data_IF_568396177692
#
_entry.id   IF_568396177692
#
_cell.length_a   1.000
_cell.length_b   1.000
_cell.length_c   1.000
_cell.angle_alpha   90.00
_cell.angle_beta   90.00
_cell.angle_gamma   90.00
#
_symmetry.space_group_name_H-M   'P 1'
#
loop_
_entity.id
_entity.type
_entity.pdbx_description
1 polymer ?
#
# COMPACT_ATOMS: atom_id res chain seq x y z
N UNK A 1 -38.55 -17.58 32.97
CA UNK A 1 -38.13 -17.46 31.61
C UNK A 1 -38.30 -16.29 31.33
N UNK A 2 -38.71 -15.16 31.95
CA UNK A 2 -38.57 -14.23 30.95
C UNK A 2 -36.76 -13.67 31.21
N UNK A 3 -36.49 -13.65 32.72
CA UNK A 3 -34.53 -13.57 32.71
C UNK A 3 -34.30 -13.86 32.37
N UNK A 4 -34.11 -15.43 31.73
CA UNK A 4 -33.41 -16.77 30.82
C UNK A 4 -32.75 -15.63 29.53
N UNK A 5 -34.13 -15.14 28.90
CA UNK A 5 -34.24 -15.07 27.70
C UNK A 5 -33.31 -13.53 27.39
N UNK A 6 -33.77 -12.68 28.14
CA UNK A 6 -32.61 -11.31 28.52
C UNK A 6 -31.78 -11.85 28.69
N UNK A 7 -30.72 -12.74 29.47
CA UNK A 7 -29.57 -12.92 29.22
C UNK A 7 -28.71 -13.48 28.29
N UNK A 8 -29.51 -14.38 27.91
CA UNK A 8 -29.62 -14.88 25.99
C UNK A 8 -29.78 -14.08 25.39
N UNK A 9 -30.01 -13.30 24.85
CA UNK A 9 -30.43 -11.45 24.20
C UNK A 9 -28.94 -10.79 24.44
N UNK A 10 -28.39 -10.98 25.66
CA UNK A 10 -27.60 -9.58 26.06
C UNK A 10 -26.37 -10.47 25.70
N UNK A 11 -25.96 -11.97 25.61
CA UNK A 11 -24.79 -12.74 25.16
C UNK A 11 -24.86 -12.79 23.33
N UNK A 12 -26.07 -12.39 22.68
CA UNK A 12 -26.02 -12.23 21.18
C UNK A 12 -25.47 -10.58 20.76
N UNK A 13 -25.61 -10.23 21.37
CA UNK A 13 -25.15 -9.14 21.11
C UNK A 13 -23.69 -8.61 21.31
N UNK A 14 -23.07 -8.91 22.82
CA UNK A 14 -21.34 -9.15 22.18
C UNK A 14 -20.73 -9.76 21.21
N UNK A 15 -21.49 -10.29 20.52
CA UNK A 15 -20.40 -10.77 19.33
C UNK A 15 -20.73 -9.87 18.06
N UNK A 16 -20.39 -8.49 18.11
CA UNK A 16 -19.46 -7.95 17.36
C UNK A 16 -18.42 -8.75 16.81
N UNK A 17 -18.44 -8.79 15.44
CA UNK A 17 -17.58 -9.46 14.41
C UNK A 17 -16.95 -7.93 13.87
N UNK A 18 -15.53 -7.89 14.77
CA UNK A 18 -14.46 -6.73 14.13
C UNK A 18 -13.80 -7.41 13.05
N UNK A 19 -14.09 -6.62 11.46
CA UNK A 19 -13.25 -7.22 10.73
C UNK A 19 -11.99 -6.80 11.28
N UNK A 20 -10.71 -7.61 11.35
CA UNK A 20 -9.54 -8.05 11.25
C UNK A 20 -8.96 -7.86 10.29
N UNK A 21 -7.73 -6.45 10.22
CA UNK A 21 -6.70 -6.51 9.19
C UNK A 21 -6.25 -7.73 8.72
N UNK A 22 -6.13 -7.78 7.63
CA UNK A 22 -5.15 -8.48 6.97
C UNK A 22 -3.73 -8.25 5.81
N UNK A 23 -3.11 -8.44 6.46
CA UNK A 23 -1.51 -7.91 6.06
C UNK A 23 -0.66 -8.71 4.58
N UNK A 24 -0.34 -8.19 4.05
CA UNK A 24 0.15 -8.49 2.81
C UNK A 24 1.30 -8.06 2.73
N UNK A 25 2.71 -8.87 2.46
CA UNK A 25 3.95 -7.93 2.01
C UNK A 25 4.03 -8.42 0.40
N UNK A 26 4.36 -7.13 -0.52
CA UNK A 26 4.33 -7.35 -1.73
C UNK A 26 5.73 -7.95 -2.34
N UNK A 27 6.58 -8.26 -1.23
CA UNK A 27 8.08 -8.96 -1.57
C UNK A 27 7.69 -10.74 -1.70
N UNK A 28 6.62 -11.16 -0.90
CA UNK A 28 6.29 -12.36 -0.96
C UNK A 28 5.32 -12.75 -1.92
N UNK A 29 4.90 -11.89 -2.53
CA UNK A 29 3.96 -12.18 -4.01
C UNK A 29 4.80 -13.63 -4.63
N UNK A 30 3.49 -14.48 -5.12
CA UNK A 30 4.36 -15.94 -6.08
C UNK A 30 4.35 -14.84 -7.24
N UNK A 31 3.86 -13.71 -7.45
CA UNK A 31 4.42 -13.38 -9.11
C UNK A 31 4.84 -11.53 -8.43
N UNK A 32 5.78 -11.08 -9.48
CA UNK A 32 5.88 -9.72 -8.30
C UNK A 32 4.38 -8.61 -9.30
N UNK A 33 4.20 -8.24 -8.46
CA UNK A 33 3.52 -7.36 -7.68
C UNK A 33 4.08 -5.74 -8.01
N UNK A 34 5.48 -5.84 -8.42
CA UNK A 34 5.97 -4.18 -8.56
C UNK A 34 6.19 -4.11 -10.02
N UNK A 35 5.27 -2.67 -10.02
CA UNK A 35 5.38 -2.62 -11.49
C UNK A 35 6.19 -1.57 -11.97
N UNK A 36 6.35 -1.04 -13.54
CA UNK A 36 7.37 -0.24 -13.95
C UNK A 36 8.78 -0.08 -13.22
N UNK A 37 9.43 -1.63 -12.60
CA UNK A 37 10.79 -2.11 -12.38
C UNK A 37 11.51 -2.64 -13.73
N UNK A 38 12.37 -2.01 -13.81
CA UNK A 38 13.03 -2.75 -15.21
C UNK A 38 14.07 -3.57 -14.11
N UNK A 39 14.74 -4.74 -15.10
CA UNK A 39 15.71 -6.26 -14.38
C UNK A 39 14.83 -6.56 -13.13
N UNK A 40 13.67 -6.79 -13.50
CA UNK A 40 12.53 -7.67 -12.69
C UNK A 40 13.34 -9.10 -11.70
N UNK A 41 14.42 -9.73 -13.02
CA UNK A 41 14.02 -10.76 -12.16
C UNK A 41 16.01 -10.75 -11.69
N UNK A 42 16.23 -9.66 -11.64
CA UNK A 42 17.89 -9.38 -11.07
C UNK A 42 17.60 -8.30 -9.63
N UNK A 43 16.43 -7.81 -9.44
CA UNK A 43 15.89 -6.78 -8.35
C UNK A 43 15.14 -7.75 -7.36
N UNK A 44 15.12 -7.65 -6.42
CA UNK A 44 14.21 -7.92 -5.12
C UNK A 44 14.40 -6.72 -4.29
N UNK A 45 13.45 -6.22 -4.36
CA UNK A 45 12.55 -4.76 -3.81
C UNK A 45 12.52 -3.40 -4.28
N UNK A 46 12.64 -2.38 -3.74
CA UNK A 46 12.03 -1.15 -4.67
C UNK A 46 13.36 -0.41 -5.31
N UNK A 47 14.47 -0.99 -5.51
CA UNK A 47 15.59 -0.54 -6.33
C UNK A 47 15.17 -0.47 -7.57
N UNK A 48 15.66 0.36 -8.55
CA UNK A 48 15.69 0.89 -9.89
C UNK A 48 16.59 0.17 -10.71
N UNK A 49 17.87 0.26 -10.27
CA UNK A 49 18.82 -0.58 -10.74
C UNK A 49 19.34 -2.31 -9.87
N UNK A 50 19.87 -2.72 -11.03
CA UNK A 50 20.29 -4.05 -10.57
C UNK A 50 21.79 -3.65 -9.69
N UNK A 51 22.19 -4.87 -8.72
CA UNK A 51 23.56 -4.60 -8.17
C UNK A 51 24.86 -4.36 -9.25
N UNK A 52 24.78 -5.15 -10.52
CA UNK A 52 25.65 -5.63 -11.20
C UNK A 52 25.91 -3.86 -11.67
N UNK A 53 25.03 -3.21 -11.70
CA UNK A 53 25.14 -1.47 -12.29
C UNK A 53 26.33 -0.83 -11.67
N UNK A 54 26.19 -0.89 -9.72
CA UNK A 54 26.73 -0.43 -9.08
C UNK A 54 28.56 0.12 -9.60
N UNK A 55 29.15 -0.87 -9.96
CA UNK A 55 30.69 -0.53 -10.43
C UNK A 55 30.70 0.01 -11.92
N UNK A 56 29.45 0.29 -12.83
CA UNK A 56 29.75 0.85 -13.83
C UNK A 56 29.18 2.18 -14.06
N UNK A 57 28.34 2.64 -12.87
CA UNK A 57 27.82 3.78 -12.75
C UNK A 57 28.19 5.01 -11.73
N UNK A 58 28.37 6.27 -11.52
CA UNK A 58 28.62 6.92 -10.77
C UNK A 58 28.45 6.47 -9.09
N UNK A 59 28.56 6.93 -8.08
CA UNK A 59 27.99 6.55 -6.89
C UNK A 59 26.72 7.66 -6.50
N UNK A 60 26.72 8.85 -7.31
CA UNK A 60 25.72 9.46 -7.16
C UNK A 60 24.73 9.07 -7.95
N UNK A 61 24.92 8.58 -9.00
CA UNK A 61 23.49 7.54 -10.03
C UNK A 61 23.63 6.58 -9.33
N UNK A 62 23.99 5.94 -8.46
CA UNK A 62 24.21 4.70 -7.59
C UNK A 62 23.13 4.62 -6.07
N UNK A 63 23.10 5.61 -5.17
CA UNK A 63 22.46 6.08 -4.66
C UNK A 63 21.14 6.44 -5.27
N UNK A 64 21.13 7.66 -6.02
CA UNK A 64 19.52 7.64 -6.65
C UNK A 64 18.61 6.90 -7.27
N UNK A 65 19.51 5.56 -7.63
CA UNK A 65 19.06 3.90 -8.07
C UNK A 65 18.31 3.45 -6.93
N UNK A 66 18.61 3.95 -5.54
CA UNK A 66 18.09 2.90 -3.98
C UNK A 66 16.44 3.63 -4.21
N UNK A 67 16.50 4.87 -4.60
CA UNK A 67 14.99 5.50 -4.40
C UNK A 67 13.88 4.70 -5.57
N UNK A 68 12.76 5.05 -4.82
CA UNK A 68 11.26 4.27 -5.18
C UNK A 68 10.45 4.88 -6.38
N UNK A 69 11.06 6.10 -6.93
CA UNK A 69 10.36 7.15 -7.94
C UNK A 69 9.82 6.16 -9.43
N UNK A 70 8.95 6.56 -9.32
CA UNK A 70 7.83 5.95 -10.50
C UNK A 70 7.73 4.34 -10.25
N UNK A 71 7.78 3.96 -9.12
CA UNK A 71 7.96 2.37 -9.21
C UNK A 71 6.27 2.12 -8.29
N UNK A 72 5.48 1.35 -9.04
CA UNK A 72 4.39 1.33 -8.47
C UNK A 72 3.51 -0.50 -7.80
N UNK A 73 2.82 -0.61 -7.17
CA UNK A 73 2.71 -1.83 -6.34
C UNK A 73 1.02 -1.88 -7.03
N UNK A 74 1.19 -3.01 -7.62
CA UNK A 74 -0.74 -3.20 -8.28
C UNK A 74 -0.98 -4.12 -7.63
N UNK A 75 -2.31 -4.06 -7.23
CA UNK A 75 -3.54 -5.42 -6.39
C UNK A 75 -4.53 -5.40 -6.06
N UNK A 76 -5.32 -6.25 -6.54
CA UNK A 76 -6.97 -5.96 -6.16
C UNK A 76 -7.57 -6.38 -4.87
N UNK A 77 -8.88 -5.51 -4.82
CA UNK A 77 -9.21 -5.59 -2.96
C UNK A 77 -10.81 -5.30 -3.21
N UNK A 78 -11.25 -5.22 -2.55
CA UNK A 78 -12.91 -5.54 -2.06
C UNK A 78 -12.76 -4.47 -0.47
N UNK A 79 -12.12 -4.77 -0.08
CA UNK A 79 -12.19 -3.98 1.13
C UNK A 79 -12.55 -2.59 1.28
N UNK A 80 -13.15 -1.95 2.29
CA UNK A 80 -13.45 -0.35 2.43
C UNK A 80 -12.48 0.39 2.81
N UNK A 81 -11.51 -0.60 3.26
CA UNK A 81 -10.53 -0.20 4.39
C UNK A 81 -9.21 -0.53 3.61
N UNK A 82 -8.40 0.32 3.60
CA UNK A 82 -6.51 0.11 2.83
C UNK A 82 -5.99 0.46 3.66
N UNK A 83 -4.69 -0.34 4.58
CA UNK A 83 -3.86 0.20 4.92
C UNK A 83 -2.26 -0.40 4.63
N UNK A 84 -1.49 0.70 4.77
CA UNK A 84 -0.23 1.24 3.82
C UNK A 84 1.01 0.93 5.38
N UNK A 85 1.97 0.02 5.36
CA UNK A 85 2.76 0.54 6.17
C UNK A 85 4.36 0.10 5.56
N UNK A 86 5.15 1.00 5.90
CA UNK A 86 6.70 0.72 5.27
C UNK A 86 7.80 1.87 6.48
N UNK A 87 8.58 1.24 6.20
CA UNK A 87 9.79 2.13 6.75
C UNK A 87 10.75 2.65 5.72
N UNK A 88 11.54 3.87 5.35
CA UNK A 88 12.29 3.99 4.79
C UNK A 88 13.71 3.66 5.10
N UNK A 89 14.77 4.38 4.24
CA UNK A 89 16.13 3.80 4.27
C UNK A 89 16.52 5.54 5.39
N UNK A 90 15.99 6.09 4.54
CA UNK A 90 16.65 7.73 4.89
C UNK A 90 15.62 8.23 6.29
N UNK A 91 16.20 8.55 7.50
CA UNK A 91 15.91 8.89 8.65
C UNK A 91 15.14 10.75 8.24
N UNK A 92 15.32 11.26 7.55
CA UNK A 92 15.20 12.40 6.60
C UNK A 92 13.70 12.10 5.81
N UNK A 93 12.42 12.37 6.09
CA UNK A 93 11.30 11.98 5.14
C UNK A 93 10.84 13.25 3.84
N UNK A 94 11.37 14.53 4.51
CA UNK A 94 11.03 15.79 3.75
C UNK A 94 12.66 16.41 3.07
N UNK A 95 12.43 17.71 1.89
CA UNK A 95 13.49 18.50 2.05
C UNK A 95 13.12 20.06 2.21
N UNK A 96 13.96 20.32 2.45
CA UNK A 96 13.39 21.71 2.14
C UNK A 96 12.36 22.22 1.26
N UNK A 97 12.67 22.13 -0.22
CA UNK A 97 11.53 22.12 -0.95
C UNK A 97 10.25 21.16 -1.46
N UNK A 98 10.40 20.29 -0.54
CA UNK A 98 9.47 18.70 -1.24
C UNK A 98 9.07 18.40 0.29
N UNK A 99 7.45 18.11 0.16
CA UNK A 99 6.64 17.79 1.72
C UNK A 99 7.52 16.39 1.61
N UNK A 100 6.93 16.19 2.83
CA UNK A 100 7.40 14.49 2.99
C UNK A 100 6.87 13.26 1.96
N UNK A 101 5.28 13.86 2.28
CA UNK A 101 4.64 13.05 1.44
C UNK A 101 5.00 12.88 -0.18
N UNK A 102 6.07 13.77 -0.72
CA UNK A 102 6.64 13.74 -2.12
C UNK A 102 7.60 12.96 -2.03
N UNK A 103 8.60 13.11 -0.91
CA UNK A 103 9.65 12.53 -0.76
C UNK A 103 10.13 10.89 -0.18
N UNK A 104 9.26 10.71 0.65
CA UNK A 104 8.81 9.60 1.33
C UNK A 104 7.18 8.94 1.82
N UNK A 105 6.30 10.07 0.86
CA UNK A 105 5.26 9.32 0.63
C UNK A 105 4.85 7.78 -0.13
N UNK A 106 3.23 7.77 0.23
CA UNK A 106 2.78 6.94 -1.18
C UNK A 106 1.24 7.71 -1.47
N UNK A 107 1.25 7.08 -2.90
CA UNK A 107 -0.21 7.95 -3.64
C UNK A 107 -0.63 6.42 -3.95
N UNK A 108 -2.28 6.35 -3.56
CA UNK A 108 -3.09 5.28 -4.36
C UNK A 108 -4.23 6.01 -4.99
N UNK A 109 -4.23 4.89 -6.15
CA UNK A 109 -5.61 5.24 -7.13
C UNK A 109 -5.90 4.16 -7.14
N UNK A 110 -7.41 3.84 -7.68
CA UNK A 110 -7.88 3.19 -7.93
C UNK A 110 -8.71 3.13 -9.57
N UNK A 111 -8.62 1.97 -9.89
CA UNK A 111 -9.12 1.87 -10.98
C UNK A 111 -10.42 0.82 -11.50
N UNK A 112 -11.07 2.23 -11.73
CA UNK A 112 -12.68 1.67 -12.36
C UNK A 112 -13.10 0.52 -13.19
N UNK A 113 -14.39 0.33 -13.31
CA UNK A 113 -14.46 -0.31 -14.40
C UNK A 113 -14.41 -0.19 -15.78
N UNK A 114 -14.36 1.25 -16.21
CA UNK A 114 -14.28 2.13 -17.18
C UNK A 114 -12.71 1.97 -17.07
N UNK A 115 -11.58 1.59 -16.73
CA UNK A 115 -10.27 2.25 -16.44
C UNK A 115 -9.68 3.46 -16.42
N UNK A 116 -11.06 4.46 -15.67
CA UNK A 116 -10.50 5.62 -15.12
C UNK A 116 -9.66 5.23 -13.54
N UNK A 117 -8.51 6.23 -13.34
CA UNK A 117 -8.09 6.36 -12.36
C UNK A 117 -8.86 7.32 -11.41
N UNK A 118 -8.46 7.01 -9.97
CA UNK A 118 -9.42 7.89 -9.02
C UNK A 118 -8.59 8.16 -7.90
N UNK A 119 -7.96 9.39 -7.69
CA UNK A 119 -6.98 9.38 -5.98
C UNK A 119 -8.28 8.94 -5.42
N UNK A 120 -6.71 8.12 -4.06
CA UNK A 120 -7.61 7.96 -3.14
C UNK A 120 -7.36 8.62 -1.78
N UNK A 121 -7.87 9.31 -1.67
CA UNK A 121 -7.46 10.58 -0.18
C UNK A 121 -7.18 9.25 1.11
N UNK A 122 -5.87 9.56 1.61
CA UNK A 122 -5.52 8.39 2.58
C UNK A 122 -5.12 9.27 4.32
N UNK A 123 -4.92 9.58 5.56
CA UNK A 123 -4.71 10.01 6.71
C UNK A 123 -2.71 9.31 6.72
N UNK A 124 -1.92 10.03 6.72
CA UNK A 124 -0.78 9.76 7.17
C UNK A 124 -0.02 10.04 8.52
N UNK A 125 0.71 9.01 9.18
CA UNK A 125 1.61 9.75 9.67
C UNK A 125 3.01 9.30 9.58
N UNK A 126 4.42 9.81 9.36
CA UNK A 126 5.62 9.69 9.26
C UNK A 126 6.63 9.85 10.53
N UNK A 127 6.27 8.60 11.27
CA UNK A 127 6.90 8.42 12.33
C UNK A 127 8.10 7.22 12.38
N UNK A 128 8.33 6.17 13.36
CA UNK A 128 9.82 4.78 12.73
C UNK A 128 9.04 4.13 11.74
N UNK A 129 7.59 3.89 11.99
CA UNK A 129 6.90 3.08 10.46
C UNK A 129 6.13 4.21 9.80
N UNK A 130 6.60 4.77 8.51
CA UNK A 130 4.77 5.26 7.64
C UNK A 130 4.19 4.70 7.57
N UNK A 131 2.86 5.22 7.57
CA UNK A 131 1.57 4.84 7.60
C UNK A 131 1.00 5.37 6.94
N UNK A 132 0.21 4.88 6.21
CA UNK A 132 -1.01 5.55 4.87
C UNK A 132 -2.31 4.52 5.49
N UNK A 133 -3.35 5.39 5.66
CA UNK A 133 -4.75 4.59 6.52
C UNK A 133 -5.77 5.25 5.35
N UNK A 134 -6.58 4.33 4.72
CA UNK A 134 -7.45 4.62 3.60
C UNK A 134 -8.77 4.23 4.37
N UNK A 135 -10.31 4.75 4.48
CA UNK A 135 -11.05 4.44 5.20
C UNK A 135 -12.55 4.88 4.19
N UNK A 136 -13.69 4.23 4.12
CA UNK A 136 -14.96 4.17 3.65
C UNK A 136 -14.29 4.30 1.99
N UNK A 137 -13.48 3.27 1.46
CA UNK A 137 -13.11 3.22 -0.45
C UNK A 137 -14.48 2.22 -0.69
N UNK A 138 -14.80 2.83 -2.21
CA UNK A 138 -16.06 1.83 -2.40
C UNK A 138 -15.92 0.61 -2.30
N UNK A 139 -16.70 -0.21 -1.66
CA UNK A 139 -16.95 -1.54 -2.06
C UNK A 139 -17.43 -1.95 -3.03
N UNK A 140 -16.96 -2.75 -3.91
CA UNK A 140 -17.39 -3.66 -5.12
C UNK A 140 -17.88 -3.30 -6.21
N UNK A 141 -17.08 -2.95 -7.09
CA UNK A 141 -18.10 -2.41 -8.58
C UNK A 141 -18.71 -3.72 -9.08
N UNK A 142 -20.05 -3.32 -9.07
CA UNK A 142 -21.16 -4.85 -9.61
C UNK A 142 -20.91 -5.90 -10.41
N UNK A 143 -19.62 -5.45 -10.67
CA UNK A 143 -19.04 -6.66 -12.08
C UNK A 143 -17.30 -7.51 -11.43
N UNK A 144 -17.11 -7.00 -10.45
CA UNK A 144 -16.11 -8.48 -10.17
C UNK A 144 -15.74 -8.65 -8.67
N UNK A 145 -15.71 -9.71 -8.31
CA UNK A 145 -15.59 -10.30 -7.01
C UNK A 145 -14.27 -9.78 -6.66
N UNK A 146 -12.85 -9.56 -7.18
CA UNK A 146 -11.53 -9.03 -6.62
C UNK A 146 -11.62 -7.52 -6.09
N UNK A 147 -13.27 -6.64 -6.28
CA UNK A 147 -13.10 -5.76 -6.02
C UNK A 147 -12.35 -4.83 -6.99
N UNK A 148 -11.82 -3.68 -6.77
CA UNK A 148 -11.27 -2.83 -7.04
C UNK A 148 -9.74 -2.93 -7.38
N UNK A 149 -9.08 -2.99 -9.07
CA UNK A 149 -7.41 -2.89 -9.19
C UNK A 149 -7.33 -1.40 -8.14
N UNK A 150 -6.22 -1.61 -7.40
CA UNK A 150 -5.18 -0.26 -7.04
C UNK A 150 -4.09 -0.28 -7.68
N UNK A 151 -3.18 0.81 -7.52
CA UNK A 151 -2.11 0.84 -7.75
C UNK A 151 -1.79 2.20 -6.33
N UNK A 152 -0.37 1.83 -5.96
CA UNK A 152 0.21 2.37 -4.96
C UNK A 152 1.49 2.68 -5.53
N UNK A 153 1.32 4.19 -6.04
CA UNK A 153 2.94 4.89 -6.28
C UNK A 153 3.62 5.02 -5.05
N UNK A 154 5.18 4.60 -5.62
CA UNK A 154 6.27 4.63 -4.01
C UNK A 154 7.00 5.57 -4.58
#
# INVERSE_FOLDING_TARGET
MKRVFLVLLALLCGLSSQAQMVWYDPMLAAESVVQNQAFVEEIHGYARLPKRAQADVRDAVWSLAQHSAGLMIAFYTNSADIEVRYTTTSSSYAMPHMPSTGVSGVDLYRIDSDGTEAYCAGRYSFDEEVKYTYKGLPANPSHHRKGFEYRLYL
#
